data_IF_416621965021
#
_entry.id   IF_416621965021
#
_cell.length_a   1.000
_cell.length_b   1.000
_cell.length_c   1.000
_cell.angle_alpha   90.00
_cell.angle_beta   90.00
_cell.angle_gamma   90.00
#
_symmetry.space_group_name_H-M   'P 1'
#
loop_
_entity.id
_entity.type
_entity.pdbx_description
1 polymer ?
#
# COMPACT_ATOMS: atom_id res chain seq x y z
N UNK A 1 17.42 -7.94 12.12
CA UNK A 1 17.25 -8.40 10.90
C UNK A 1 15.33 -8.18 10.46
N UNK A 2 15.24 -6.92 10.19
CA UNK A 2 13.68 -6.76 9.59
C UNK A 2 13.96 -7.65 8.06
N UNK A 3 12.95 -8.51 8.40
CA UNK A 3 12.64 -9.25 6.81
C UNK A 3 11.96 -7.87 5.69
N UNK A 4 12.56 -7.48 4.56
CA UNK A 4 12.27 -6.84 3.85
C UNK A 4 11.27 -8.08 2.86
N UNK A 5 10.00 -8.13 3.23
CA UNK A 5 8.89 -8.55 2.71
C UNK A 5 8.80 -8.52 1.13
N UNK A 6 9.26 -9.15 0.34
CA UNK A 6 9.21 -8.51 -1.62
C UNK A 6 7.55 -8.86 -1.60
N UNK A 7 7.41 -8.13 -2.83
CA UNK A 7 6.18 -8.48 -3.29
C UNK A 7 5.94 -10.26 -3.77
N UNK A 8 7.41 -10.76 -4.14
CA UNK A 8 7.22 -12.09 -3.91
C UNK A 8 6.86 -12.96 -2.63
N UNK A 9 7.68 -12.63 -1.58
CA UNK A 9 7.20 -13.12 -0.53
C UNK A 9 5.76 -13.03 -0.05
N UNK A 10 4.96 -11.87 -0.22
CA UNK A 10 3.51 -11.54 -0.33
C UNK A 10 3.15 -12.78 -0.98
N UNK A 11 3.43 -12.89 -2.17
CA UNK A 11 2.80 -13.44 -2.97
C UNK A 11 3.07 -15.30 -2.79
N UNK A 12 3.83 -15.34 -2.22
CA UNK A 12 4.60 -17.00 -1.77
C UNK A 12 3.26 -17.05 -0.80
N UNK A 13 3.15 -16.38 0.07
CA UNK A 13 2.52 -16.38 1.50
C UNK A 13 1.30 -16.65 1.08
N UNK A 14 0.32 -16.06 0.06
CA UNK A 14 -0.68 -16.25 -0.69
C UNK A 14 -0.68 -17.41 -1.35
N UNK A 15 0.15 -17.76 -2.14
CA UNK A 15 0.28 -19.16 -2.80
C UNK A 15 -0.08 -20.34 -1.82
N UNK A 16 0.63 -20.49 -0.23
CA UNK A 16 0.62 -21.53 0.32
C UNK A 16 -0.92 -21.45 0.90
N UNK A 17 -1.88 -20.35 0.49
CA UNK A 17 -3.17 -20.49 0.79
C UNK A 17 -4.09 -21.39 -0.29
N UNK A 18 -3.57 -21.95 -1.41
CA UNK A 18 -4.25 -22.83 -2.60
C UNK A 18 -4.35 -24.35 -1.64
N UNK A 19 -4.01 -24.89 -0.54
CA UNK A 19 -4.42 -26.20 -0.09
C UNK A 19 -5.63 -26.33 0.39
N UNK A 20 -6.27 -27.36 -0.02
CA UNK A 20 -7.68 -27.15 -0.48
C UNK A 20 -8.97 -27.45 1.18
N UNK A 21 -9.13 -26.76 1.90
CA UNK A 21 -9.70 -27.17 3.13
C UNK A 21 -9.62 -25.74 4.29
N UNK A 22 -8.99 -24.52 4.06
CA UNK A 22 -8.97 -23.29 4.56
C UNK A 22 -9.98 -22.47 4.09
N UNK A 23 -10.90 -22.27 4.87
CA UNK A 23 -11.71 -20.36 4.67
C UNK A 23 -10.50 -20.02 4.74
N UNK A 24 -10.63 -18.89 3.69
CA UNK A 24 -9.76 -17.81 4.10
C UNK A 24 -10.49 -17.35 5.61
N UNK A 25 -9.51 -17.50 6.76
CA UNK A 25 -10.19 -17.49 8.03
C UNK A 25 -10.76 -16.05 8.19
N UNK A 26 -11.89 -15.77 8.03
CA UNK A 26 -12.31 -14.38 8.95
C UNK A 26 -11.57 -13.91 9.88
N UNK A 27 -10.91 -14.87 10.76
CA UNK A 27 -9.82 -14.35 11.51
C UNK A 27 -8.62 -13.67 10.95
N UNK A 28 -7.91 -14.18 9.72
CA UNK A 28 -7.21 -13.89 9.19
C UNK A 28 -7.26 -12.45 8.39
N UNK A 29 -8.37 -12.20 7.64
CA UNK A 29 -9.08 -10.73 7.01
C UNK A 29 -9.15 -9.54 8.51
N UNK A 30 -9.62 -10.26 9.38
CA UNK A 30 -9.61 -9.74 10.25
C UNK A 30 -8.84 -9.16 11.51
N UNK A 31 -7.68 -9.79 10.98
CA UNK A 31 -6.58 -9.76 11.88
C UNK A 31 -5.64 -8.54 10.93
N UNK A 32 -5.92 -8.76 9.74
CA UNK A 32 -5.20 -7.53 8.81
C UNK A 32 -5.72 -6.20 8.82
N UNK A 33 -7.04 -6.72 8.97
CA UNK A 33 -8.01 -5.36 9.36
C UNK A 33 -7.90 -4.38 10.64
N UNK A 34 -7.62 -5.02 11.35
CA UNK A 34 -7.04 -5.04 12.65
C UNK A 34 -5.97 -4.52 12.81
N UNK A 35 -4.78 -4.97 12.14
CA UNK A 35 -3.42 -4.70 11.66
C UNK A 35 -3.53 -3.16 11.08
N UNK A 36 -4.35 -3.39 10.06
CA UNK A 36 -4.33 -1.68 9.00
C UNK A 36 -4.84 -1.03 10.07
N UNK A 37 -5.89 -1.08 10.26
CA UNK A 37 -6.82 0.08 11.50
C UNK A 37 -5.43 0.88 12.43
N UNK A 38 -4.92 0.06 13.17
CA UNK A 38 -3.82 0.55 14.24
C UNK A 38 -2.84 0.98 13.69
N UNK A 39 -2.52 0.69 12.56
CA UNK A 39 -1.49 1.64 11.23
C UNK A 39 -2.33 2.95 11.03
N UNK A 40 -3.43 2.86 10.59
CA UNK A 40 -4.26 4.21 10.55
C UNK A 40 -3.77 4.98 11.77
N UNK A 41 -4.37 4.47 12.72
CA UNK A 41 -4.68 5.31 14.29
C UNK A 41 -3.41 5.48 14.28
N UNK A 42 -2.04 5.05 14.44
CA UNK A 42 -0.77 5.92 14.41
C UNK A 42 -0.13 6.70 13.76
N UNK A 43 -0.70 6.46 12.47
CA UNK A 43 -0.39 7.59 11.52
C UNK A 43 -1.04 8.95 11.49
N UNK A 44 -2.52 8.55 11.64
CA UNK A 44 -3.33 10.06 12.06
C UNK A 44 -2.64 10.71 13.32
N UNK A 45 -2.25 10.05 14.37
CA UNK A 45 -1.85 10.64 15.36
C UNK A 45 -0.15 11.00 15.33
N UNK A 46 0.30 10.26 14.51
CA UNK A 46 1.58 11.14 14.07
C UNK A 46 1.78 12.53 13.24
N UNK A 47 0.56 12.95 12.23
CA UNK A 47 0.56 13.70 11.52
C UNK A 47 0.10 14.64 12.44
N UNK A 48 -0.99 14.34 12.98
CA UNK A 48 -1.75 15.58 13.92
C UNK A 48 -0.51 15.94 14.96
N UNK A 49 0.42 15.07 15.60
CA UNK A 49 1.75 15.70 16.35
C UNK A 49 2.41 16.86 15.42
N UNK A 50 2.72 15.87 13.94
CA UNK A 50 3.11 16.79 13.15
C UNK A 50 3.13 18.29 12.65
N UNK A 51 1.70 18.26 12.28
CA UNK A 51 0.74 19.54 12.06
C UNK A 51 0.68 20.32 13.33
N UNK A 52 0.67 20.07 14.68
CA UNK A 52 0.78 21.13 15.74
C UNK A 52 1.85 21.39 15.88
N UNK A 53 3.03 20.54 15.77
CA UNK A 53 4.94 20.90 15.43
C UNK A 53 4.97 22.48 14.49
N UNK A 54 4.79 21.55 13.34
CA UNK A 54 4.38 22.38 12.25
C UNK A 54 3.39 23.87 12.75
N UNK A 55 2.74 23.68 12.65
CA UNK A 55 1.86 25.43 13.50
C UNK A 55 2.53 25.76 14.58
N UNK A 56 2.92 25.26 15.78
CA UNK A 56 3.71 26.05 16.06
C UNK A 56 5.24 26.54 15.56
N UNK A 57 6.04 26.35 14.75
CA UNK A 57 7.20 26.72 14.25
C UNK A 57 6.57 27.54 13.10
N UNK A 58 5.49 27.53 12.16
CA UNK A 58 4.78 28.55 11.66
C UNK A 58 4.58 29.72 12.18
N UNK A 59 4.02 29.42 13.82
CA UNK A 59 3.80 31.16 14.67
C UNK A 59 5.08 31.77 15.11
N UNK A 60 6.31 30.85 14.48
CA UNK A 60 7.74 31.61 15.18
C UNK A 60 8.58 31.76 13.52
N UNK A 61 8.10 32.39 12.60
CA UNK A 61 8.77 32.58 11.53
C UNK A 61 10.34 31.49 11.23
N UNK A 62 10.06 30.85 10.55
CA UNK A 62 11.56 29.63 10.22
C UNK A 62 12.73 30.24 10.03
N UNK A 63 13.43 30.59 11.34
CA UNK A 63 15.00 30.92 11.16
C UNK A 63 15.85 29.28 10.50
N UNK A 64 17.05 29.29 9.81
CA UNK A 64 17.44 28.07 9.75
C UNK A 64 17.68 27.39 10.29
N UNK A 65 17.85 27.64 11.76
CA UNK A 65 18.25 27.09 13.46
C UNK A 65 17.06 26.26 13.48
N UNK A 66 15.90 26.50 13.68
CA UNK A 66 14.82 25.66 13.80
C UNK A 66 14.83 24.65 13.05
N UNK A 67 14.90 24.55 11.86
CA UNK A 67 15.38 23.83 10.72
C UNK A 67 16.13 22.77 11.20
N UNK A 68 17.54 22.69 11.55
CA UNK A 68 18.88 22.31 12.02
C UNK A 68 18.02 21.56 13.48
N UNK A 69 17.48 22.35 14.19
CA UNK A 69 17.35 22.04 15.66
C UNK A 69 16.09 20.89 15.73
N UNK A 70 15.38 20.80 14.89
CA UNK A 70 14.32 19.93 14.15
C UNK A 70 14.98 18.29 13.99
N UNK A 71 15.86 18.70 12.90
CA UNK A 71 16.91 17.27 12.29
C UNK A 71 17.60 16.91 13.52
N UNK A 72 18.28 17.72 14.29
CA UNK A 72 19.25 17.09 15.16
C UNK A 72 18.22 16.48 16.39
N UNK A 73 16.99 16.84 16.57
CA UNK A 73 16.39 16.03 17.73
C UNK A 73 15.67 14.53 17.21
N UNK A 74 15.80 14.12 15.45
CA UNK A 74 15.04 12.88 14.51
C UNK A 74 16.52 12.28 14.44
N UNK A 75 17.50 12.63 14.69
CA UNK A 75 18.94 12.15 14.92
C UNK A 75 19.24 11.14 16.07
N UNK A 76 19.06 12.11 17.16
CA UNK A 76 19.11 12.16 18.65
C UNK A 76 18.11 11.05 19.01
N UNK A 77 17.35 10.71 18.52
CA UNK A 77 15.65 9.82 18.49
C UNK A 77 16.12 8.75 17.95
N UNK A 78 17.14 9.00 16.59
CA UNK A 78 17.09 7.66 15.85
C UNK A 78 18.80 6.88 16.74
N UNK A 79 19.60 7.37 17.21
CA UNK A 79 20.64 7.10 18.20
C UNK A 79 20.33 6.45 19.16
N UNK A 80 19.59 6.77 20.03
CA UNK A 80 18.98 6.35 21.39
C UNK A 80 18.24 5.36 21.01
N UNK A 81 17.36 5.12 20.00
CA UNK A 81 17.17 3.55 19.65
C UNK A 81 17.83 2.76 19.47
N UNK A 82 19.26 2.71 19.23
CA UNK A 82 20.37 1.65 18.97
C UNK A 82 19.57 0.62 17.94
N UNK A 83 18.97 1.66 17.10
CA UNK A 83 18.21 1.16 15.59
C UNK A 83 20.10 1.60 14.51
N UNK A 84 20.59 0.70 14.02
CA UNK A 84 21.64 0.45 12.93
C UNK A 84 20.94 1.61 11.65
N UNK A 85 21.01 2.93 12.29
CA UNK A 85 20.37 4.26 11.14
C UNK A 85 22.05 4.14 10.71
N UNK A 86 22.50 4.27 9.64
CA UNK A 86 23.64 4.34 8.92
C UNK A 86 23.25 6.13 8.34
N UNK A 87 22.61 7.05 8.64
CA UNK A 87 21.75 7.78 8.95
C UNK A 87 22.73 8.78 8.82
N UNK A 88 23.57 9.19 10.42
CA UNK A 88 24.20 10.18 10.92
C UNK A 88 25.60 9.87 9.91
N UNK A 89 26.13 9.01 10.08
CA UNK A 89 27.09 8.55 9.48
C UNK A 89 27.17 9.58 7.90
N UNK A 90 26.25 8.96 7.05
CA UNK A 90 26.27 9.46 5.89
C UNK A 90 26.07 11.24 5.33
N UNK A 91 25.24 11.40 6.34
CA UNK A 91 24.65 12.99 6.54
C UNK A 91 26.27 13.77 7.06
N UNK A 92 27.41 13.05 8.16
CA UNK A 92 28.74 13.22 8.06
C UNK A 92 28.86 13.76 7.11
N UNK A 93 29.20 12.42 6.59
CA UNK A 93 30.06 12.20 4.94
C UNK A 93 29.54 13.32 3.84
N UNK A 94 28.39 13.71 4.18
CA UNK A 94 27.36 14.68 3.02
C UNK A 94 28.35 16.02 3.89
N UNK A 95 28.52 16.59 5.11
CA UNK A 95 29.08 17.58 5.94
C UNK A 95 30.58 17.77 5.16
N UNK A 96 31.38 16.36 5.10
CA UNK A 96 32.54 16.84 4.64
C UNK A 96 32.80 16.78 3.25
N UNK A 97 32.11 16.52 1.95
CA UNK A 97 31.97 16.74 0.85
C UNK A 97 31.35 18.01 0.50
N UNK A 98 30.93 18.57 1.61
CA UNK A 98 30.14 19.90 1.28
C UNK A 98 31.51 20.91 1.89
N UNK A 99 32.57 20.28 2.48
CA UNK A 99 33.46 21.42 3.08
C UNK A 99 34.39 21.17 2.24
N UNK A 100 34.91 19.92 1.34
CA UNK A 100 35.43 19.51 -0.11
C UNK A 100 35.29 20.46 -0.91
N UNK A 101 33.81 20.59 -1.32
CA UNK A 101 33.15 21.73 -2.07
C UNK A 101 33.61 22.95 -2.38
N UNK A 102 33.61 23.83 -1.04
CA UNK A 102 33.90 24.81 -0.45
C UNK A 102 34.71 25.17 -0.24
N UNK A 103 36.46 24.07 -1.03
CA UNK A 103 37.46 24.39 -0.82
C UNK A 103 38.23 24.35 0.69
N UNK A 104 36.96 24.03 1.47
CA UNK A 104 37.69 24.02 3.37
C UNK A 104 38.55 23.00 3.16
N UNK A 105 39.17 22.68 2.65
CA UNK A 105 40.13 21.22 3.18
C UNK A 105 40.23 21.29 4.61
N UNK A 106 41.22 21.85 5.06
CA UNK A 106 41.68 22.02 6.62
C UNK A 106 40.30 21.87 7.85
N UNK A 107 39.56 22.44 7.12
CA UNK A 107 38.08 22.20 8.08
C UNK A 107 37.45 21.00 7.71
N UNK A 108 37.44 20.23 6.44
CA UNK A 108 37.29 18.54 6.29
C UNK A 108 37.99 17.77 6.90
N UNK A 109 39.29 18.37 7.09
CA UNK A 109 40.15 17.43 8.45
C UNK A 109 39.88 17.49 9.61
N UNK A 110 39.68 18.43 9.88
CA UNK A 110 39.38 18.64 11.69
C UNK A 110 38.07 17.72 11.80
N UNK A 111 37.19 17.90 10.65
CA UNK A 111 35.71 17.33 10.95
C UNK A 111 35.77 15.66 11.30
N UNK A 112 36.47 15.23 9.81
CA UNK A 112 36.81 13.97 9.96
C UNK A 112 37.27 13.42 11.46
N UNK A 113 38.36 13.90 12.11
CA UNK A 113 39.11 13.27 12.95
C UNK A 113 37.77 13.43 13.95
N UNK A 114 36.90 14.28 13.69
CA UNK A 114 35.84 14.16 15.65
C UNK A 114 34.83 13.26 15.15
N UNK A 115 34.19 13.51 13.60
CA UNK A 115 32.92 12.27 13.59
C UNK A 115 33.54 11.19 12.67
N UNK A 116 34.80 10.93 12.48
CA UNK A 116 35.39 9.11 11.83
C UNK A 116 35.50 8.16 12.83
N UNK A 117 36.11 9.07 13.99
CA UNK A 117 36.85 8.43 14.50
C UNK A 117 36.35 7.08 15.56
N UNK A 118 35.43 6.88 15.55
CA UNK A 118 34.44 5.58 15.35
C UNK A 118 34.04 4.74 15.01
N UNK A 119 34.36 4.75 13.25
CA UNK A 119 34.37 3.83 12.35
C UNK A 119 34.53 2.46 12.47
N UNK A 120 33.92 1.81 11.76
CA UNK A 120 34.21 0.55 12.30
C UNK A 120 33.37 -0.45 11.26
N UNK A 121 34.27 -1.20 10.74
CA UNK A 121 34.27 -2.12 9.41
C UNK A 121 33.19 -1.61 8.33
N UNK A 122 33.06 -1.72 7.25
CA UNK A 122 32.70 -1.21 6.17
C UNK A 122 32.77 0.13 6.17
N UNK A 123 32.19 0.90 7.26
CA UNK A 123 32.15 2.05 7.25
C UNK A 123 34.22 2.63 7.16
N UNK A 124 34.88 2.47 7.32
CA UNK A 124 36.13 2.56 7.21
C UNK A 124 36.58 2.82 6.05
N UNK A 125 35.85 2.02 4.84
CA UNK A 125 36.31 1.67 3.78
C UNK A 125 35.64 3.09 3.37
N UNK A 126 34.22 3.46 3.91
CA UNK A 126 33.78 4.70 2.79
C UNK A 126 34.60 5.90 3.59
N UNK A 127 35.25 5.90 4.75
CA UNK A 127 35.98 6.99 5.53
C UNK A 127 37.25 6.92 4.28
N UNK A 128 38.02 5.96 4.12
CA UNK A 128 39.47 5.87 3.61
C UNK A 128 38.66 6.59 1.65
N UNK A 129 37.70 6.21 1.01
CA UNK A 129 37.25 6.50 -0.27
C UNK A 129 37.05 8.32 0.05
N UNK A 130 36.48 8.47 1.05
CA UNK A 130 35.98 10.11 1.07
C UNK A 130 37.29 10.87 1.47
N UNK A 131 37.96 10.25 2.09
CA UNK A 131 39.30 11.05 2.45
C UNK A 131 40.22 11.36 1.34
N UNK A 132 40.11 10.10 0.66
CA UNK A 132 40.93 10.68 -0.78
C UNK A 132 40.51 11.74 -1.81
N UNK A 133 39.57 12.28 -1.18
CA UNK A 133 38.66 13.27 -2.52
C UNK A 133 39.43 14.55 -1.91
N UNK A 134 40.26 15.06 -0.80
CA UNK A 134 41.27 15.72 -0.46
C UNK A 134 42.63 15.99 -1.66
N UNK A 135 42.82 14.72 -2.18
CA UNK A 135 43.71 15.01 -3.09
C UNK A 135 43.26 15.54 -4.38
N UNK A 136 42.13 15.58 -4.68
CA UNK A 136 41.52 15.99 -5.93
C UNK A 136 40.54 17.58 -5.59
N UNK A 137 40.09 18.47 -7.16
CA UNK A 137 39.95 18.93 -7.03
C UNK A 137 38.19 18.77 -7.21
N UNK A 138 37.46 19.90 -6.93
CA UNK A 138 35.97 19.52 -6.56
C UNK A 138 35.25 19.55 -8.12
N UNK A 139 35.72 20.08 -9.09
CA UNK A 139 35.54 19.80 -10.41
C UNK A 139 35.58 18.14 -11.34
N UNK A 140 36.15 17.56 -10.58
CA UNK A 140 37.57 16.09 -11.01
C UNK A 140 36.14 14.84 -11.33
N UNK A 141 36.58 14.61 -12.00
CA UNK A 141 35.52 13.38 -13.28
C UNK A 141 36.17 12.23 -12.85
N UNK A 142 36.83 11.68 -12.44
CA UNK A 142 37.31 10.43 -11.79
C UNK A 142 36.56 9.41 -10.76
N UNK A 143 35.53 8.85 -11.49
CA UNK A 143 35.17 8.08 -10.31
C UNK A 143 35.87 7.35 -9.56
N UNK A 144 35.37 6.82 -8.36
CA UNK A 144 34.20 7.45 -7.64
C UNK A 144 33.75 8.51 -6.94
N UNK A 145 34.68 9.28 -7.03
CA UNK A 145 34.81 11.04 -6.53
C UNK A 145 33.97 11.63 -7.14
N UNK A 146 34.00 11.49 -8.83
CA UNK A 146 32.23 12.28 -9.47
C UNK A 146 31.15 12.24 -8.80
N UNK A 147 30.77 10.41 -8.29
CA UNK A 147 29.87 10.32 -8.39
C UNK A 147 29.22 10.51 -6.94
N UNK A 148 30.53 10.80 -5.68
CA UNK A 148 30.08 11.28 -4.30
C UNK A 148 29.94 12.86 -4.65
N UNK A 149 30.23 13.55 -5.12
CA UNK A 149 30.04 15.29 -5.68
C UNK A 149 29.05 15.25 -6.64
N UNK A 150 28.30 14.11 -6.85
CA UNK A 150 27.03 14.33 -7.67
C UNK A 150 25.52 15.20 -6.77
N UNK A 151 24.56 15.67 -7.01
CA UNK A 151 24.00 16.89 -6.10
C UNK A 151 23.17 14.94 -6.11
N UNK A 152 22.55 14.43 -6.55
CA UNK A 152 22.08 12.68 -6.48
C UNK A 152 22.06 12.38 -5.17
N UNK A 153 22.86 12.50 -4.86
CA UNK A 153 23.17 11.96 -3.35
C UNK A 153 22.50 12.55 -2.20
N UNK A 154 22.04 13.85 -2.47
CA UNK A 154 20.95 14.49 -1.69
C UNK A 154 19.73 14.10 -1.96
N UNK A 155 19.46 13.36 -2.73
CA UNK A 155 17.76 12.44 -3.21
C UNK A 155 18.28 11.25 -2.56
N UNK A 156 19.03 10.38 -2.20
CA UNK A 156 19.46 8.99 -1.41
C UNK A 156 19.31 9.77 -0.59
N UNK A 157 20.03 10.32 0.28
CA UNK A 157 19.89 11.49 1.65
C UNK A 157 18.11 11.62 1.98
N UNK A 158 17.70 12.25 1.31
CA UNK A 158 16.09 12.21 1.65
C UNK A 158 15.63 10.94 1.87
N UNK A 159 15.71 9.84 0.87
CA UNK A 159 15.43 8.82 0.76
C UNK A 159 15.35 8.02 2.16
N UNK A 160 16.99 7.80 2.41
CA UNK A 160 16.82 7.38 3.71
C UNK A 160 16.86 7.98 5.14
N UNK A 161 16.60 9.34 5.11
CA UNK A 161 15.65 10.20 6.52
C UNK A 161 14.27 9.55 6.21
N UNK A 162 13.70 9.82 5.07
CA UNK A 162 12.33 9.46 5.11
C UNK A 162 12.00 7.93 5.51
N UNK A 163 12.68 6.42 5.17
CA UNK A 163 12.80 5.13 5.75
C UNK A 163 13.03 5.54 6.80
N UNK A 164 14.43 6.23 7.49
CA UNK A 164 15.02 5.75 8.73
C UNK A 164 13.19 6.30 9.80
N UNK A 165 12.78 7.45 9.66
CA UNK A 165 11.69 8.32 10.12
C UNK A 165 10.38 7.27 9.99
N UNK A 166 9.96 7.07 8.83
CA UNK A 166 8.60 5.86 8.87
C UNK A 166 8.95 4.90 10.06
N UNK A 167 10.53 4.20 9.90
CA UNK A 167 10.69 3.04 11.29
C UNK A 167 10.74 3.43 12.16
N UNK A 168 11.16 4.84 12.60
CA UNK A 168 11.34 5.74 14.09
C UNK A 168 9.85 5.43 14.25
N UNK A 169 8.64 5.93 14.18
CA UNK A 169 7.50 6.10 14.19
C UNK A 169 6.39 4.75 13.48
N UNK A 170 6.82 3.96 13.19
CA UNK A 170 6.40 2.77 13.16
C UNK A 170 5.65 2.57 11.98
N UNK A 171 5.39 3.44 10.80
CA UNK A 171 4.41 3.85 9.95
C UNK A 171 5.19 2.68 8.78
N UNK A 172 3.99 2.03 7.96
CA UNK A 172 4.29 1.52 7.10
C UNK A 172 5.34 1.88 6.04
N UNK A 173 6.21 1.36 4.95
CA UNK A 173 6.30 1.42 4.16
C UNK A 173 5.34 1.83 2.21
N UNK A 174 4.50 1.36 2.70
CA UNK A 174 3.52 1.09 1.76
C UNK A 174 2.33 2.27 2.72
N UNK A 175 2.03 2.65 1.97
CA UNK A 175 0.34 3.49 2.06
C UNK A 175 -0.66 2.97 2.58
N UNK A 176 -0.95 3.22 3.92
CA UNK A 176 -2.28 2.80 4.24
C UNK A 176 -3.37 2.46 3.44
N UNK A 177 -3.33 3.90 2.41
CA UNK A 177 -4.82 4.17 1.90
C UNK A 177 -4.86 2.69 0.76
N UNK A 178 -3.34 2.52 0.49
CA UNK A 178 -3.33 1.08 -0.75
C UNK A 178 -3.51 -0.24 -0.07
N UNK A 179 -3.08 -0.34 0.84
CA UNK A 179 -3.32 -1.74 1.86
C UNK A 179 -4.72 -1.43 1.99
N UNK A 180 -5.19 -0.58 2.20
CA UNK A 180 -7.25 -0.74 3.05
C UNK A 180 -8.10 -1.09 1.72
N UNK A 181 -6.95 -0.35 0.21
CA UNK A 181 -8.02 -0.33 -1.19
C UNK A 181 -7.55 -1.77 -0.95
N UNK A 182 -6.53 -2.60 -1.33
CA UNK A 182 -6.40 -3.98 -1.40
C UNK A 182 -7.17 -4.59 -0.58
N UNK A 183 -7.05 -4.54 0.41
CA UNK A 183 -8.29 -5.58 1.80
C UNK A 183 -9.19 -5.76 1.14
N UNK A 184 -9.86 -4.37 0.50
CA UNK A 184 -10.83 -3.87 0.20
C UNK A 184 -11.20 -4.54 -0.79
N UNK A 185 -10.48 -4.39 -2.14
CA UNK A 185 -10.87 -5.29 -3.20
C UNK A 185 -11.08 -6.49 -3.15
N UNK A 186 -9.78 -6.97 -2.09
CA UNK A 186 -9.82 -8.54 -2.30
C UNK A 186 -10.82 -9.36 -1.85
N UNK A 187 -11.57 -8.79 -1.00
CA UNK A 187 -13.03 -8.80 -0.12
C UNK A 187 -14.04 -8.85 -1.08
N UNK A 188 -14.03 -8.57 -2.12
CA UNK A 188 -15.32 -8.22 -3.32
C UNK A 188 -15.33 -8.61 -4.45
N UNK A 189 -14.00 -9.07 -4.66
CA UNK A 189 -13.33 -9.98 -5.71
C UNK A 189 -13.87 -11.27 -6.25
N UNK A 190 -14.38 -11.67 -6.88
CA UNK A 190 -14.99 -12.79 -7.32
C UNK A 190 -14.55 -13.22 -9.03
N UNK A 191 -14.66 -14.36 -9.37
CA UNK A 191 -13.82 -15.28 -10.46
C UNK A 191 -14.85 -14.41 -11.49
N UNK A 192 -16.32 -13.90 -11.33
CA UNK A 192 -17.59 -13.45 -12.67
C UNK A 192 -16.89 -12.09 -13.03
N UNK A 193 -15.53 -11.72 -11.81
CA UNK A 193 -15.24 -10.17 -12.42
C UNK A 193 -14.27 -9.84 -13.61
N UNK A 194 -13.99 -11.51 -13.90
CA UNK A 194 -12.69 -11.28 -14.77
C UNK A 194 -12.97 -12.29 -16.32
N UNK A 195 -14.44 -12.75 -16.23
CA UNK A 195 -15.20 -13.86 -17.15
C UNK A 195 -15.27 -12.71 -18.69
N UNK A 196 -14.51 -13.29 -19.95
CA UNK A 196 -14.05 -12.96 -21.06
C UNK A 196 -15.83 -12.14 -21.52
N UNK A 197 -16.98 -13.27 -21.19
CA UNK A 197 -17.89 -12.68 -21.88
C UNK A 197 -18.50 -11.51 -21.68
N UNK A 198 -18.31 -10.67 -20.47
CA UNK A 198 -19.03 -9.10 -20.03
C UNK A 198 -20.36 -9.38 -19.31
N UNK A 199 -21.19 -10.21 -19.67
CA UNK A 199 -22.29 -10.52 -19.42
C UNK A 199 -22.15 -10.83 -17.68
N UNK A 200 -21.34 -11.19 -17.10
CA UNK A 200 -21.40 -11.24 -15.99
C UNK A 200 -21.15 -10.26 -14.92
N UNK A 201 -20.71 -9.36 -15.66
CA UNK A 201 -20.39 -7.92 -14.61
C UNK A 201 -21.39 -7.12 -14.06
N UNK A 202 -21.17 -7.13 -12.71
CA UNK A 202 -22.42 -6.02 -11.80
C UNK A 202 -21.73 -4.33 -12.18
N UNK A 203 -22.24 -3.48 -12.63
CA UNK A 203 -22.12 -2.47 -12.71
C UNK A 203 -22.06 -1.58 -11.01
N UNK A 204 -22.52 -2.68 -10.59
CA UNK A 204 -22.61 -1.77 -8.89
C UNK A 204 -21.84 -2.39 -8.12
N UNK A 205 -20.55 -3.62 -8.92
CA UNK A 205 -19.28 -3.92 -8.35
C UNK A 205 -18.42 -2.97 -8.26
N UNK A 206 -17.61 -2.41 -7.42
CA UNK A 206 -16.54 -2.01 -7.45
C UNK A 206 -15.36 -2.05 -8.23
N UNK A 207 -15.15 -3.47 -8.16
CA UNK A 207 -13.94 -4.21 -9.38
C UNK A 207 -14.09 -4.48 -10.12
N UNK A 208 -15.48 -4.50 -10.82
CA UNK A 208 -15.98 -4.10 -12.07
C UNK A 208 -15.89 -3.27 -12.96
N UNK A 209 -15.41 -2.04 -12.20
CA UNK A 209 -15.07 -0.57 -12.99
C UNK A 209 -13.97 -1.12 -13.40
N UNK A 210 -13.35 -0.28 -14.87
CA UNK A 210 -12.44 -0.71 -15.61
C UNK A 210 -10.85 -0.28 -14.75
N UNK A 211 -10.53 0.90 -13.68
CA UNK A 211 -9.84 1.21 -13.19
C UNK A 211 -9.12 0.26 -11.72
N UNK A 212 -10.21 -0.20 -11.19
CA UNK A 212 -10.24 -0.75 -9.74
C UNK A 212 -10.21 -2.29 -10.31
N UNK A 213 -10.81 -2.65 -11.35
CA UNK A 213 -10.25 -4.22 -11.63
C UNK A 213 -8.95 -4.62 -12.28
N UNK A 214 -7.90 -3.35 -12.99
CA UNK A 214 -6.51 -3.51 -13.66
C UNK A 214 -5.93 -3.42 -11.56
N UNK A 215 -6.34 -2.71 -10.79
CA UNK A 215 -5.44 -2.84 -9.51
C UNK A 215 -5.94 -4.04 -8.44
N UNK A 216 -6.68 -4.63 -8.89
CA UNK A 216 -7.65 -6.02 -8.20
C UNK A 216 -7.02 -7.22 -8.72
N UNK A 217 -6.36 -7.44 -10.35
CA UNK A 217 -6.01 -8.67 -10.89
C UNK A 217 -4.68 -9.26 -9.85
N UNK A 218 -4.06 -8.51 -9.19
CA UNK A 218 -2.88 -9.75 -8.62
C UNK A 218 -2.97 -9.80 -7.30
N UNK A 219 -4.81 -9.51 -6.98
CA UNK A 219 -5.13 -9.44 -5.79
C UNK A 219 -5.67 -11.45 -5.27
N UNK A 220 -5.91 -12.09 -4.38
CA UNK A 220 -6.57 -12.90 -4.02
C UNK A 220 -7.94 -12.70 -4.13
N UNK A 221 -9.00 -14.02 -4.40
CA UNK A 221 -10.53 -14.10 -4.46
C UNK A 221 -11.12 -13.89 -3.31
N UNK A 222 -11.71 -13.53 -2.71
CA UNK A 222 -12.80 -13.98 -2.11
C UNK A 222 -13.60 -14.83 -2.32
N UNK A 223 -12.98 -16.34 -0.68
CA UNK A 223 -13.99 -17.36 -0.84
C UNK A 223 -15.10 -16.93 0.01
N UNK A 224 -15.97 -16.99 -1.09
CA UNK A 224 -17.28 -17.16 -0.60
C UNK A 224 -17.60 -18.43 -0.09
N UNK A 225 -18.37 -18.81 1.18
CA UNK A 225 -18.31 -20.17 1.94
C UNK A 225 -20.29 -20.10 1.73
N UNK A 226 -20.61 -19.63 2.04
CA UNK A 226 -22.43 -19.21 1.34
C UNK A 226 -22.28 -18.61 0.17
N UNK A 227 -22.86 -18.95 -0.95
CA UNK A 227 -23.85 -17.90 -2.00
C UNK A 227 -25.18 -17.96 -1.30
N UNK A 228 -25.59 -16.20 -2.20
CA UNK A 228 -26.72 -15.90 -1.49
C UNK A 228 -27.20 -15.55 -3.18
N UNK A 229 -28.56 -16.08 -3.20
CA UNK A 229 -29.25 -15.62 -4.83
C UNK A 229 -29.99 -13.92 -4.55
N UNK A 230 -29.08 -13.04 -5.71
CA UNK A 230 -29.98 -11.93 -5.44
C UNK A 230 -30.33 -11.53 -6.78
N UNK A 231 -31.60 -10.88 -7.21
CA UNK A 231 -32.75 -10.42 -8.36
C UNK A 231 -31.88 -9.72 -9.01
N UNK A 232 -31.43 -9.97 -10.15
CA UNK A 232 -31.29 -8.91 -11.08
C UNK A 232 -32.35 -7.48 -11.65
N UNK A 233 -33.50 -7.90 -11.37
CA UNK A 233 -34.42 -7.03 -11.07
C UNK A 233 -34.46 -5.92 -10.50
N UNK A 234 -34.82 -6.41 -9.16
CA UNK A 234 -35.74 -5.66 -7.98
C UNK A 234 -33.50 -5.48 -7.56
N UNK A 235 -32.77 -6.12 -7.15
CA UNK A 235 -31.53 -6.47 -6.42
C UNK A 235 -31.88 -6.93 -5.24
N UNK A 236 -33.22 -7.32 -4.74
CA UNK A 236 -33.50 -8.33 -3.91
C UNK A 236 -32.84 -9.34 -3.53
N UNK A 237 -32.79 -10.43 -2.31
CA UNK A 237 -32.00 -11.46 -2.23
C UNK A 237 -33.23 -12.25 -2.05
N UNK A 238 -33.21 -13.54 -2.74
CA UNK A 238 -34.08 -14.46 -2.94
C UNK A 238 -33.75 -15.41 -2.19
N UNK A 239 -34.95 -15.55 -1.27
CA UNK A 239 -35.21 -16.67 -0.05
C UNK A 239 -36.38 -17.25 0.12
N UNK A 240 -37.12 -17.76 1.31
CA UNK A 240 -38.07 -18.53 1.47
C UNK A 240 -39.48 -17.63 0.85
N UNK A 241 -39.25 -16.12 1.22
CA UNK A 241 -40.23 -15.43 1.19
C UNK A 241 -40.45 -14.35 -0.41
N UNK A 242 -39.59 -14.78 -1.07
CA UNK A 242 -39.11 -14.53 -2.85
C UNK A 242 -38.33 -15.51 -3.49
N UNK A 243 -39.21 -16.15 -3.55
CA UNK A 243 -38.15 -17.72 -4.15
C UNK A 243 -37.99 -17.49 -5.31
N UNK A 244 -36.55 -18.02 -5.42
CA UNK A 244 -35.73 -18.18 -7.42
C UNK A 244 -37.03 -18.71 -7.99
N UNK A 245 -37.23 -18.35 -9.01
CA UNK A 245 -38.05 -19.02 -10.05
C UNK A 245 -37.51 -18.66 -11.24
N UNK A 246 -37.14 -19.62 -12.19
CA UNK A 246 -36.54 -19.53 -13.30
C UNK A 246 -37.54 -20.24 -14.76
N UNK A 247 -37.31 -19.02 -15.40
CA UNK A 247 -38.12 -19.56 -16.77
C UNK A 247 -37.57 -20.74 -17.90
N UNK A 248 -38.32 -20.45 -18.35
CA UNK A 248 -38.28 -22.28 -19.61
C UNK A 248 -36.51 -21.59 -20.61
N UNK A 249 -36.06 -20.24 -20.38
CA UNK A 249 -34.55 -20.30 -20.82
C UNK A 249 -33.94 -20.36 -20.02
N UNK A 250 -34.07 -21.09 -18.94
CA UNK A 250 -32.89 -20.87 -17.80
C UNK A 250 -32.67 -20.18 -16.85
N UNK A 251 -33.11 -18.63 -17.49
CA UNK A 251 -32.56 -17.73 -16.46
C UNK A 251 -33.30 -17.69 -15.14
N UNK A 252 -32.80 -17.30 -14.13
CA UNK A 252 -33.92 -17.49 -12.80
C UNK A 252 -33.90 -15.74 -12.33
N UNK A 253 -35.27 -15.76 -11.81
CA UNK A 253 -35.42 -14.24 -10.88
C UNK A 253 -35.84 -14.54 -10.03
N UNK A 254 -36.25 -13.42 -8.73
CA UNK A 254 -37.07 -13.56 -7.59
C UNK A 254 -38.79 -13.42 -8.15
N UNK A 255 -39.60 -14.12 -7.53
CA UNK A 255 -40.97 -14.45 -7.47
C UNK A 255 -41.56 -13.19 -7.91
N UNK A 256 -41.28 -11.98 -7.03
CA UNK A 256 -41.37 -10.67 -6.84
C UNK A 256 -41.16 -10.11 -7.64
N UNK A 257 -40.04 -10.25 -8.07
CA UNK A 257 -39.64 -9.44 -9.55
C UNK A 257 -40.19 -9.73 -11.19
N UNK A 258 -40.64 -11.36 -10.96
CA UNK A 258 -41.74 -11.67 -12.08
C UNK A 258 -43.27 -11.72 -11.98
N UNK A 259 -43.49 -11.25 -10.71
CA UNK A 259 -44.89 -10.59 -10.25
C UNK A 259 -45.10 -9.39 -11.00
N UNK A 260 -44.15 -8.15 -10.70
CA UNK A 260 -43.97 -6.99 -10.80
C UNK A 260 -43.75 -6.46 -12.76
N UNK A 261 -43.37 -7.82 -13.31
CA UNK A 261 -43.22 -7.28 -14.74
C UNK A 261 -44.09 -8.04 -15.92
N UNK A 262 -44.74 -8.77 -15.18
CA UNK A 262 -46.21 -9.44 -15.71
C UNK A 262 -47.09 -8.46 -16.25
N UNK A 263 -47.58 -9.19 -17.07
CA UNK A 263 -48.67 -8.20 -18.24
C UNK A 263 -49.78 -9.82 -18.32
N UNK A 264 -51.03 -9.20 -18.32
CA UNK A 264 -51.60 -10.20 -17.56
C UNK A 264 -51.05 -11.42 -17.61
N UNK A 265 -51.10 -12.38 -18.35
CA UNK A 265 -50.07 -14.12 -18.19
C UNK A 265 -49.21 -14.33 -18.56
N UNK A 266 -48.37 -13.42 -19.39
CA UNK A 266 -47.37 -13.63 -19.67
C UNK A 266 -46.07 -12.39 -19.10
N UNK A 267 -44.88 -12.81 -19.44
CA UNK A 267 -43.71 -12.14 -19.17
C UNK A 267 -42.68 -11.82 -19.68
N UNK A 268 -42.35 -10.67 -20.04
CA UNK A 268 -41.01 -10.36 -20.86
C UNK A 268 -39.17 -10.92 -20.19
N UNK A 269 -38.33 -11.51 -20.74
CA UNK A 269 -37.37 -11.93 -19.93
C UNK A 269 -36.82 -10.94 -20.68
N UNK A 270 -36.22 -9.95 -19.50
CA UNK A 270 -35.30 -8.74 -19.41
C UNK A 270 -34.14 -8.89 -20.44
N UNK A 271 -33.30 -10.36 -20.42
CA UNK A 271 -31.86 -10.61 -21.20
C UNK A 271 -32.44 -10.67 -22.19
N UNK A 272 -33.24 -11.60 -22.96
CA UNK A 272 -33.55 -12.26 -24.26
C UNK A 272 -34.50 -11.91 -24.87
N UNK A 273 -35.40 -10.96 -24.40
CA UNK A 273 -37.03 -10.71 -24.66
C UNK A 273 -37.90 -11.44 -25.18
N UNK A 274 -37.55 -12.46 -24.53
CA UNK A 274 -37.76 -13.67 -25.27
C UNK A 274 -40.09 -13.77 -24.31
N UNK A 275 -41.04 -14.06 -24.42
CA UNK A 275 -42.48 -14.00 -24.01
C UNK A 275 -42.67 -15.69 -23.69
N UNK A 276 -43.11 -15.39 -22.18
CA UNK A 276 -43.10 -17.07 -21.43
C UNK A 276 -44.78 -16.85 -20.75
N UNK A 277 -45.26 -17.58 -20.39
CA UNK A 277 -46.35 -17.84 -19.81
C UNK A 277 -45.85 -18.04 -18.68
N UNK A 278 -46.40 -16.91 -17.48
CA UNK A 278 -46.03 -16.78 -15.73
C UNK A 278 -46.15 -18.52 -15.38
N UNK A 279 -47.46 -19.21 -15.92
CA UNK A 279 -47.11 -20.69 -15.51
C UNK A 279 -45.82 -21.64 -15.74
N UNK A 280 -45.28 -20.95 -17.00
CA UNK A 280 -44.05 -22.11 -16.96
C UNK A 280 -42.79 -21.87 -16.11
N UNK A 281 -42.99 -20.47 -15.43
CA UNK A 281 -41.92 -20.37 -14.30
C UNK A 281 -41.95 -21.63 -13.27
N UNK A 282 -40.93 -22.43 -13.24
CA UNK A 282 -40.67 -23.07 -11.93
C UNK A 282 -40.12 -22.69 -10.97
N UNK A 283 -40.14 -22.85 -9.48
CA UNK A 283 -39.18 -22.82 -8.41
C UNK A 283 -38.21 -23.71 -8.21
N UNK A 284 -37.38 -22.61 -8.24
CA UNK A 284 -35.93 -23.63 -7.97
C UNK A 284 -35.21 -23.82 -6.65
N UNK A 285 -34.79 -24.86 -6.20
CA UNK A 285 -34.08 -24.90 -4.79
C UNK A 285 -32.37 -25.25 -5.24
N UNK A 286 -31.61 -24.47 -4.16
CA UNK A 286 -30.62 -24.48 -4.41
C UNK A 286 -29.93 -25.69 -3.26
N UNK A 287 -29.34 -26.80 -3.13
CA UNK A 287 -28.92 -27.42 -2.56
C UNK A 287 -27.11 -27.03 -2.20
#
# INVERSE_FOLDING_TARGET
>A
MAVQESAAQLSMALKVQEYPTLKVPYETLNKRFRAAQKNIDRETSHVTMVVAELEKTLSSCPAVDSVVSLLDGVVEKLSVLKRKSCLEFSLRIQEFIELIRQNKRMDAVRHARKHFSQAEGGQLDEVKQVMGMLAFPSDTHISPYKDLLDPARWRMLIQQFRYDNYRLHQLGNNSVFTITLQAGLSAIKTPQCYKEDGTSKNPDCPVCSKSLNKLAQPLPMAHCANSRLVCKISGEVMNENNPPMMLPNGYVYGYNSLLSIRQDEKVVCPRTKEVFNFSQAEKVYIM
#
